data_IF_015051604083
#
_entry.id   IF_015051604083
#
_cell.length_a   1.000
_cell.length_b   1.000
_cell.length_c   1.000
_cell.angle_alpha   90.00
_cell.angle_beta   90.00
_cell.angle_gamma   90.00
#
_symmetry.space_group_name_H-M   'P 1'
#
loop_
_entity.id
_entity.type
_entity.pdbx_description
1 polymer ?
#
# COMPACT_ATOMS: atom_id res chain seq x y z
N UNK A 1 10.51 -9.58 -2.08
CA UNK A 1 11.15 -7.98 -1.79
C UNK A 1 10.26 -7.09 -0.81
N UNK A 2 10.96 -6.61 0.28
CA UNK A 2 9.85 -6.51 1.56
C UNK A 2 9.60 -5.15 1.79
N UNK A 3 9.00 -4.47 0.35
CA UNK A 3 8.84 -3.25 0.52
C UNK A 3 7.59 -2.92 1.71
N UNK A 4 6.80 -3.92 2.19
CA UNK A 4 6.01 -3.37 3.53
C UNK A 4 6.94 -3.08 5.22
N UNK A 5 8.78 -3.52 4.88
CA UNK A 5 9.08 -3.52 6.46
C UNK A 5 8.98 -1.83 6.63
N UNK A 6 7.93 -1.30 6.88
CA UNK A 6 7.68 0.01 7.64
C UNK A 6 8.02 -0.23 9.13
N UNK A 7 9.03 0.03 9.39
CA UNK A 7 9.12 0.13 10.98
C UNK A 7 9.45 1.08 11.75
N UNK A 8 9.31 2.08 10.80
CA UNK A 8 10.18 3.26 11.54
C UNK A 8 9.03 4.04 12.30
N UNK A 9 8.21 3.49 12.15
CA UNK A 9 6.90 4.55 13.03
C UNK A 9 5.86 3.36 13.41
N UNK A 10 5.84 2.04 13.59
CA UNK A 10 5.23 0.92 14.29
C UNK A 10 4.20 1.49 15.16
N UNK A 11 4.52 2.19 16.50
CA UNK A 11 3.81 2.62 17.48
C UNK A 11 3.04 3.61 16.97
N UNK A 12 3.06 4.48 16.09
CA UNK A 12 1.79 5.40 15.72
C UNK A 12 0.96 4.66 14.64
N UNK A 13 0.92 3.66 14.58
CA UNK A 13 -0.07 2.48 13.78
C UNK A 13 -0.04 1.42 14.81
N UNK A 14 -1.49 1.91 15.16
CA UNK A 14 -2.51 1.07 15.84
C UNK A 14 -2.90 -0.27 15.45
N UNK A 15 -2.43 -0.16 13.94
CA UNK A 15 -3.35 -1.17 13.05
C UNK A 15 -1.64 -2.18 12.60
N UNK A 16 -1.87 -3.28 12.50
CA UNK A 16 -0.80 -4.54 11.80
C UNK A 16 -1.05 -4.43 10.62
N UNK A 17 0.26 -3.62 9.84
CA UNK A 17 0.43 -4.07 8.76
C UNK A 17 -0.65 -5.72 7.96
N UNK A 18 -0.09 -6.42 8.50
CA UNK A 18 -0.22 -7.82 8.20
C UNK A 18 -2.09 -7.66 7.81
N UNK A 19 -2.69 -7.10 9.36
CA UNK A 19 -4.23 -7.50 8.66
C UNK A 19 -5.02 -6.24 8.19
N UNK A 20 -3.56 -4.87 7.71
CA UNK A 20 -4.36 -4.03 6.71
C UNK A 20 -4.07 -4.66 5.59
N UNK A 21 -3.27 -5.23 5.32
CA UNK A 21 -3.05 -6.05 3.73
C UNK A 21 -3.86 -6.60 3.75
N UNK A 22 -4.33 -7.64 4.69
CA UNK A 22 -5.64 -8.46 4.29
C UNK A 22 -7.08 -7.42 3.85
N UNK A 23 -7.24 -6.48 4.65
CA UNK A 23 -8.34 -5.92 4.14
C UNK A 23 -8.20 -4.93 2.78
N UNK A 24 -7.01 -4.45 2.58
CA UNK A 24 -6.39 -3.91 1.10
C UNK A 24 -6.83 -5.02 0.17
N UNK A 25 -6.09 -6.50 0.38
CA UNK A 25 -6.56 -7.18 -0.66
C UNK A 25 -8.16 -7.52 -1.16
N UNK A 26 -9.06 -7.30 0.15
CA UNK A 26 -10.71 -7.64 -0.05
C UNK A 26 -10.80 -6.64 -0.91
N UNK A 27 -10.29 -5.48 -0.68
CA UNK A 27 -11.19 -3.84 -1.07
C UNK A 27 -10.30 -4.28 -2.64
N UNK A 28 -9.62 -4.87 -2.51
CA UNK A 28 -8.63 -4.78 -4.19
C UNK A 28 -9.40 -5.34 -4.94
N UNK A 29 -9.79 -6.81 -4.49
CA UNK A 29 -10.65 -7.70 -5.49
C UNK A 29 -11.93 -7.36 -5.83
N UNK A 30 -12.52 -7.01 -4.41
CA UNK A 30 -13.93 -6.55 -4.41
C UNK A 30 -14.29 -5.00 -5.14
N UNK A 31 -13.46 -4.00 -5.17
CA UNK A 31 -13.96 -2.97 -6.11
C UNK A 31 -13.14 -1.94 -6.76
N UNK A 32 -11.70 -2.96 -7.24
CA UNK A 32 -11.00 -2.54 -8.68
C UNK A 32 -11.46 -2.73 -9.70
N UNK A 33 -10.85 -1.92 -10.68
CA UNK A 33 -11.90 -2.03 -11.81
C UNK A 33 -11.23 -2.92 -12.84
N UNK A 34 -11.49 -4.13 -13.37
CA UNK A 34 -10.49 -5.06 -14.02
C UNK A 34 -10.02 -4.19 -15.37
N UNK A 35 -10.21 -3.28 -15.68
CA UNK A 35 -9.57 -2.45 -17.10
C UNK A 35 -8.37 -2.15 -16.18
N UNK A 36 -8.25 -1.81 -14.65
CA UNK A 36 -7.10 -1.57 -14.08
C UNK A 36 -5.77 -2.69 -13.52
N UNK A 37 -6.86 -3.71 -13.38
CA UNK A 37 -6.16 -4.95 -13.31
C UNK A 37 -5.32 -5.46 -13.97
N UNK A 38 -5.68 -5.63 -14.99
CA UNK A 38 -5.04 -6.09 -16.55
C UNK A 38 -4.33 -5.14 -17.50
N UNK A 39 -3.96 -4.03 -16.82
CA UNK A 39 -3.57 -2.64 -17.66
C UNK A 39 -2.40 -3.13 -18.17
N UNK A 40 -2.42 -2.95 -19.61
CA UNK A 40 -0.68 -2.91 -20.28
C UNK A 40 0.16 -2.55 -19.34
N UNK A 41 1.18 -3.21 -19.08
CA UNK A 41 2.73 -3.42 -18.15
C UNK A 41 2.49 -3.56 -16.50
N UNK A 42 1.57 -4.30 -16.11
CA UNK A 42 1.33 -4.33 -14.95
C UNK A 42 2.29 -5.18 -14.43
N UNK A 43 2.80 -6.18 -15.30
CA UNK A 43 3.99 -7.14 -14.82
C UNK A 43 5.55 -6.06 -15.07
N UNK A 44 5.17 -4.94 -15.44
CA UNK A 44 6.53 -4.18 -14.75
C UNK A 44 6.71 -3.36 -14.00
N UNK A 45 5.60 -3.53 -13.13
CA UNK A 45 5.33 -2.61 -11.61
C UNK A 45 6.47 -3.49 -10.69
N UNK A 46 7.49 -2.47 -10.02
CA UNK A 46 8.10 -3.16 -9.02
C UNK A 46 7.50 -3.22 -7.89
N UNK A 47 6.22 -3.15 -7.33
CA UNK A 47 5.31 -2.93 -6.51
C UNK A 47 3.56 -3.31 -7.21
N UNK A 48 3.13 -4.56 -6.67
CA UNK A 48 1.69 -4.66 -6.78
C UNK A 48 1.11 -3.85 -6.64
N UNK A 49 0.18 -3.79 -7.19
CA UNK A 49 -1.13 -2.67 -7.06
C UNK A 49 -1.79 -2.77 -5.39
N UNK A 50 -2.00 -3.51 -5.04
CA UNK A 50 -2.03 -3.84 -3.17
C UNK A 50 -1.33 -3.53 -2.90
N UNK A 51 -0.10 -3.83 -2.67
CA UNK A 51 0.93 -2.99 -1.91
C UNK A 51 1.30 -1.59 -2.29
N UNK A 52 1.21 -1.02 -3.16
CA UNK A 52 0.59 0.52 -3.25
C UNK A 52 -0.12 0.60 -2.64
N UNK A 53 -1.89 0.09 -2.59
CA UNK A 53 -2.89 0.65 -1.86
C UNK A 53 -2.59 0.57 -0.14
N UNK A 54 -2.00 -0.62 0.03
CA UNK A 54 -1.34 -0.28 1.51
C UNK A 54 -0.55 0.62 1.96
N UNK A 55 0.54 0.67 0.70
CA UNK A 55 1.33 1.84 1.27
C UNK A 55 0.65 3.61 1.27
N UNK A 56 -0.41 3.99 0.49
CA UNK A 56 -1.25 4.92 0.24
C UNK A 56 -1.82 5.45 1.52
N UNK A 57 -2.76 3.82 2.10
CA UNK A 57 -3.31 3.77 3.32
C UNK A 57 -2.57 4.42 4.60
N UNK A 58 -1.31 3.93 4.44
CA UNK A 58 -0.07 3.92 5.37
C UNK A 58 -0.34 5.56 5.32
N UNK A 59 0.26 6.01 4.44
CA UNK A 59 0.80 7.76 4.17
C UNK A 59 -0.48 8.40 4.88
N UNK A 60 -1.37 7.89 4.18
CA UNK A 60 -2.43 9.05 4.67
C UNK A 60 -2.95 9.30 6.18
N UNK A 61 -2.79 7.76 6.82
CA UNK A 61 -2.80 7.55 8.32
C UNK A 61 -1.70 8.59 9.01
N UNK A 62 -0.72 8.42 8.68
CA UNK A 62 0.17 8.82 8.68
C UNK A 62 0.17 11.02 8.70
N UNK A 63 -0.78 11.40 8.41
CA UNK A 63 -0.81 12.68 7.70
C UNK A 63 -0.37 12.89 7.09
N UNK A 64 0.84 12.44 5.90
CA UNK A 64 2.20 12.88 5.12
C UNK A 64 1.50 12.83 3.78
N UNK A 65 1.46 14.03 3.35
CA UNK A 65 0.87 14.91 1.73
C UNK A 65 2.06 14.09 0.83
N UNK A 66 3.27 14.28 1.29
CA UNK A 66 4.62 14.27 0.53
C UNK A 66 4.95 12.83 0.48
N UNK A 67 5.15 12.24 -1.00
CA UNK A 67 5.11 10.77 -0.87
C UNK A 67 6.54 10.45 -0.94
N UNK A 68 7.52 11.47 -1.38
CA UNK A 68 8.73 11.82 -1.16
C UNK A 68 9.40 11.88 0.26
N UNK A 69 8.48 12.47 0.99
CA UNK A 69 8.85 12.51 2.42
C UNK A 69 8.69 11.05 3.22
N UNK A 70 6.98 10.93 2.89
CA UNK A 70 7.15 9.13 3.23
C UNK A 70 7.84 8.19 3.07
N UNK A 71 8.50 7.71 1.58
CA UNK A 71 9.39 6.86 1.35
C UNK A 71 10.97 7.61 2.56
N UNK A 72 11.02 8.13 2.58
CA UNK A 72 12.41 8.93 3.23
C UNK A 72 12.36 8.88 4.56
N UNK A 73 11.34 7.77 5.21
CA UNK A 73 10.64 7.86 6.41
C UNK A 73 11.60 5.85 6.79
#
# INVERSE_FOLDING_TARGET
MSYLQYTAKSYHLQWNVRQLSQICHYFYKTYFPDSFKHRRNVGLGKVSDEALLVLLLLQAELGITSQRHFYTI
#
